data_IF_793042436089
#
_entry.id   IF_793042436089
#
_cell.length_a   1.000
_cell.length_b   1.000
_cell.length_c   1.000
_cell.angle_alpha   90.00
_cell.angle_beta   90.00
_cell.angle_gamma   90.00
#
_symmetry.space_group_name_H-M   'P 1'
#
loop_
_entity.id
_entity.type
_entity.pdbx_description
1 polymer ?
#
# COMPACT_ATOMS: atom_id res chain seq x y z
N UNK A 1 73.90 4.86 34.99
CA UNK A 1 72.40 5.15 35.93
C UNK A 1 71.89 5.76 34.95
N UNK A 2 70.49 5.39 34.97
CA UNK A 2 69.38 5.53 34.63
C UNK A 2 68.93 5.59 32.69
N UNK A 3 68.35 4.26 32.86
CA UNK A 3 66.89 3.93 32.84
C UNK A 3 66.02 5.57 32.02
N UNK A 4 65.07 4.48 30.76
CA UNK A 4 63.82 4.76 30.04
C UNK A 4 63.75 3.64 29.77
N UNK A 5 63.02 2.51 29.85
CA UNK A 5 61.91 1.68 29.58
C UNK A 5 60.53 1.73 29.73
N UNK A 6 59.78 2.17 28.21
CA UNK A 6 58.69 2.56 27.75
C UNK A 6 58.28 1.08 27.09
N UNK A 7 58.14 -0.07 27.99
CA UNK A 7 56.82 -1.22 27.16
C UNK A 7 56.09 -0.70 26.59
N UNK A 8 55.97 -1.04 25.25
CA UNK A 8 54.46 -0.70 24.80
C UNK A 8 53.82 -2.10 24.39
N UNK A 9 52.82 -2.77 25.05
CA UNK A 9 52.23 -3.58 25.12
C UNK A 9 51.45 -4.26 23.73
N UNK A 10 50.95 -5.63 23.48
CA UNK A 10 50.61 -6.26 22.47
C UNK A 10 49.00 -6.09 22.26
N UNK A 11 48.95 -5.40 21.44
CA UNK A 11 48.05 -4.70 20.81
C UNK A 11 47.55 -4.73 19.16
N UNK A 12 47.99 -5.62 18.51
CA UNK A 12 47.91 -6.09 16.73
C UNK A 12 46.52 -5.95 16.72
N UNK A 13 45.18 -4.99 16.74
CA UNK A 13 44.28 -4.72 16.07
C UNK A 13 44.21 -5.87 14.63
N UNK A 14 43.56 -6.46 14.44
CA UNK A 14 43.73 -7.55 13.74
C UNK A 14 42.27 -6.91 12.72
N UNK A 15 42.65 -5.86 11.71
CA UNK A 15 42.13 -5.29 11.03
C UNK A 15 40.65 -6.30 10.19
N UNK A 16 39.77 -5.81 10.74
CA UNK A 16 38.52 -6.49 10.22
C UNK A 16 38.49 -6.87 8.97
N UNK A 17 38.76 -7.78 8.29
CA UNK A 17 38.44 -8.38 6.75
C UNK A 17 37.21 -8.03 6.54
N UNK A 18 36.68 -6.77 6.23
CA UNK A 18 35.33 -6.79 5.44
C UNK A 18 34.75 -8.31 4.93
N UNK A 19 34.09 -8.24 5.52
CA UNK A 19 32.97 -9.84 4.90
C UNK A 19 32.55 -9.54 3.81
N UNK A 20 33.12 -10.35 3.26
CA UNK A 20 32.80 -10.70 1.48
C UNK A 20 31.62 -10.98 1.59
N UNK A 21 30.85 -9.53 0.88
CA UNK A 21 29.46 -9.76 0.83
C UNK A 21 28.77 -11.09 -0.14
N UNK A 22 28.41 -12.17 0.88
CA UNK A 22 27.68 -13.00 0.43
C UNK A 22 26.84 -12.80 -1.00
N UNK A 23 27.17 -13.37 -1.43
CA UNK A 23 26.40 -13.55 -3.41
C UNK A 23 25.30 -12.30 -3.35
N UNK A 24 25.46 -11.09 -3.61
CA UNK A 24 24.48 -9.77 -4.19
C UNK A 24 23.95 -11.07 -5.79
N UNK A 25 23.00 -11.74 -5.63
CA UNK A 25 22.44 -11.67 -6.87
C UNK A 25 22.42 -11.15 -8.14
N UNK A 26 22.87 -11.64 -9.05
CA UNK A 26 23.20 -10.55 -10.46
C UNK A 26 21.47 -10.47 -10.98
N UNK A 27 21.55 -9.02 -11.39
CA UNK A 27 20.30 -8.82 -11.91
C UNK A 27 20.00 -9.34 -13.10
N UNK A 28 19.09 -10.33 -13.15
CA UNK A 28 18.21 -11.18 -14.11
C UNK A 28 18.51 -10.28 -15.57
N UNK A 29 19.02 -10.78 -16.58
CA UNK A 29 18.94 -10.31 -18.05
C UNK A 29 17.92 -9.38 -18.13
N UNK A 30 16.77 -8.37 -18.58
CA UNK A 30 16.26 -7.67 -18.81
C UNK A 30 15.09 -7.47 -17.55
N UNK A 31 15.71 -7.47 -16.32
CA UNK A 31 15.53 -6.84 -15.55
C UNK A 31 15.72 -5.18 -15.07
N UNK A 32 14.55 -4.03 -15.14
CA UNK A 32 15.23 -2.69 -14.51
C UNK A 32 16.25 -2.26 -13.96
N UNK A 33 16.62 -3.20 -13.08
CA UNK A 33 17.86 -3.08 -12.04
C UNK A 33 19.54 -3.58 -13.12
N UNK A 34 19.15 -4.20 -13.97
CA UNK A 34 19.78 -5.37 -14.87
C UNK A 34 19.91 -3.67 -15.91
N UNK A 35 19.54 -3.07 -16.19
CA UNK A 35 19.42 -1.99 -17.31
C UNK A 35 19.96 -0.89 -16.89
N UNK A 36 19.28 -0.67 -15.65
CA UNK A 36 20.04 0.38 -14.61
C UNK A 36 21.75 0.16 -14.57
N UNK A 37 22.04 -1.07 -14.52
CA UNK A 37 23.42 -1.13 -14.71
C UNK A 37 24.09 -1.44 -15.65
N UNK A 38 23.51 -2.17 -16.45
CA UNK A 38 24.28 -1.77 -17.80
C UNK A 38 24.40 -0.62 -18.63
N UNK A 39 23.13 0.90 -18.52
CA UNK A 39 23.64 1.76 -18.65
C UNK A 39 24.68 2.79 -18.36
N UNK A 40 24.78 2.55 -16.57
CA UNK A 40 25.96 2.96 -16.03
C UNK A 40 27.70 2.30 -16.43
N UNK A 41 27.00 1.15 -16.99
CA UNK A 41 28.16 0.08 -17.12
C UNK A 41 28.65 1.28 -18.76
N UNK A 42 27.72 1.22 -19.78
CA UNK A 42 28.41 1.89 -21.18
C UNK A 42 28.54 3.49 -20.66
N UNK A 43 27.85 4.09 -20.16
CA UNK A 43 28.14 5.74 -19.35
C UNK A 43 30.06 5.46 -19.26
N UNK A 44 30.13 4.70 -17.81
CA UNK A 44 30.93 4.81 -17.75
C UNK A 44 32.78 4.74 -18.51
N UNK A 45 31.64 3.41 -19.13
CA UNK A 45 33.12 2.68 -20.23
C UNK A 45 33.48 4.12 -21.63
N UNK A 46 32.49 4.69 -22.15
CA UNK A 46 32.48 6.09 -22.95
C UNK A 46 33.09 7.04 -22.50
N UNK A 47 32.85 7.38 -20.85
CA UNK A 47 33.45 8.15 -20.65
C UNK A 47 35.24 8.36 -20.36
N UNK A 48 35.33 7.08 -19.88
CA UNK A 48 36.89 6.28 -19.59
C UNK A 48 37.54 6.26 -20.74
N UNK A 49 37.19 5.81 -21.77
CA UNK A 49 38.25 5.71 -23.17
C UNK A 49 37.25 6.61 -24.29
N UNK A 50 38.30 7.45 -24.58
CA UNK A 50 38.03 8.36 -25.92
C UNK A 50 37.99 7.71 -27.36
N UNK A 51 38.94 6.86 -27.14
CA UNK A 51 39.77 5.89 -28.39
C UNK A 51 38.77 4.60 -28.63
N UNK A 52 37.94 4.77 -28.73
CA UNK A 52 36.29 4.00 -29.10
C UNK A 52 36.07 3.98 -30.41
N UNK A 53 36.62 2.85 -31.69
CA UNK A 53 36.21 3.06 -32.87
C UNK A 53 34.27 3.76 -32.71
N UNK A 54 34.54 4.53 -34.26
CA UNK A 54 33.13 4.92 -34.39
C UNK A 54 31.81 3.88 -34.52
N UNK A 55 32.18 2.91 -34.79
CA UNK A 55 30.98 1.51 -35.03
C UNK A 55 30.63 1.00 -33.42
N UNK A 56 31.83 1.17 -33.10
CA UNK A 56 31.33 0.38 -31.48
C UNK A 56 30.66 1.57 -30.58
N UNK A 57 31.46 2.93 -30.85
CA UNK A 57 30.41 3.98 -30.04
C UNK A 57 28.97 4.16 -30.31
N UNK A 58 28.36 4.19 -31.71
CA UNK A 58 27.26 4.32 -32.45
C UNK A 58 26.40 2.82 -31.41
N UNK A 59 27.03 1.68 -31.53
CA UNK A 59 26.48 0.74 -31.02
C UNK A 59 26.09 0.89 -29.70
N UNK A 60 27.16 1.59 -28.96
CA UNK A 60 26.72 1.51 -27.04
C UNK A 60 25.59 2.87 -27.21
N UNK A 61 25.30 3.65 -27.70
CA UNK A 61 24.24 4.90 -27.78
C UNK A 61 23.35 4.24 -28.12
N UNK A 62 22.90 3.37 -29.39
CA UNK A 62 21.86 2.82 -29.45
C UNK A 62 21.72 2.22 -28.16
N UNK A 63 22.20 1.10 -28.02
CA UNK A 63 22.40 0.31 -26.68
C UNK A 63 21.76 0.79 -25.15
N UNK A 64 22.30 2.42 -25.73
CA UNK A 64 22.19 2.92 -24.41
C UNK A 64 20.53 3.67 -24.17
N UNK A 65 20.07 3.89 -25.48
CA UNK A 65 19.23 4.46 -25.63
C UNK A 65 17.79 3.56 -25.02
N UNK A 66 18.15 1.96 -25.75
CA UNK A 66 17.41 1.14 -25.04
C UNK A 66 17.30 0.85 -23.90
N UNK A 67 18.20 0.76 -23.28
CA UNK A 67 18.50 0.57 -21.77
C UNK A 67 17.12 1.63 -21.33
N UNK A 68 17.93 2.80 -21.43
CA UNK A 68 17.37 4.68 -20.96
C UNK A 68 15.42 3.75 -20.93
N UNK A 69 15.28 3.67 -22.17
CA UNK A 69 13.64 3.49 -22.52
C UNK A 69 13.20 2.40 -21.79
N UNK A 70 13.98 1.27 -21.58
CA UNK A 70 12.94 0.22 -20.61
C UNK A 70 13.05 0.82 -19.80
N UNK A 71 14.29 1.95 -18.62
CA UNK A 71 14.09 2.77 -17.46
C UNK A 71 13.03 3.10 -16.92
N UNK A 72 12.63 3.81 -18.17
CA UNK A 72 11.56 4.97 -18.07
C UNK A 72 10.04 4.03 -18.26
N UNK A 73 10.08 3.04 -18.94
CA UNK A 73 8.60 2.34 -18.64
C UNK A 73 8.27 1.39 -17.65
N UNK A 74 9.94 0.84 -17.07
CA UNK A 74 9.68 0.05 -15.87
C UNK A 74 8.84 1.13 -14.66
N UNK A 75 9.86 2.49 -14.79
CA UNK A 75 9.34 3.38 -13.76
C UNK A 75 7.74 3.54 -14.17
N UNK A 76 7.80 3.89 -15.43
CA UNK A 76 6.16 3.95 -15.68
C UNK A 76 4.80 3.32 -14.96
N UNK A 77 5.45 2.29 -15.33
CA UNK A 77 4.59 0.88 -15.02
C UNK A 77 4.67 1.01 -13.35
N UNK A 78 5.32 0.98 -12.68
CA UNK A 78 5.37 0.97 -11.03
C UNK A 78 4.52 1.85 -11.04
N UNK A 79 4.86 3.27 -11.11
CA UNK A 79 3.96 4.35 -10.80
C UNK A 79 2.71 4.34 -11.11
N UNK A 80 2.49 4.10 -12.55
CA UNK A 80 1.18 3.48 -12.74
C UNK A 80 0.05 2.58 -11.58
N UNK A 81 0.77 1.43 -11.35
CA UNK A 81 0.27 0.37 -10.53
C UNK A 81 -0.18 0.97 -9.01
N UNK A 82 1.11 2.11 -8.53
CA UNK A 82 0.74 2.68 -7.36
C UNK A 82 -0.30 3.43 -7.36
N UNK A 83 -0.41 4.12 -8.19
CA UNK A 83 -1.76 5.12 -8.59
C UNK A 83 -2.60 4.65 -8.59
N UNK A 84 -3.02 3.53 -9.72
CA UNK A 84 -4.34 2.95 -9.49
C UNK A 84 -4.58 2.44 -8.20
N UNK A 85 -3.53 1.60 -7.21
CA UNK A 85 -3.65 1.18 -6.01
C UNK A 85 -4.24 2.02 -5.41
N UNK A 86 -3.26 3.39 -5.12
CA UNK A 86 -3.92 4.71 -3.90
C UNK A 86 -5.60 5.05 -4.14
N UNK A 87 -5.69 4.97 -5.79
CA UNK A 87 -7.33 5.76 -5.94
C UNK A 87 -8.20 4.53 -6.14
N UNK A 88 -7.61 3.49 -5.97
CA UNK A 88 -8.88 2.30 -6.99
C UNK A 88 -10.24 2.51 -5.69
N UNK A 89 -9.86 2.54 -5.05
CA UNK A 89 -10.98 2.42 -3.37
C UNK A 89 -11.98 3.79 -3.45
N UNK A 90 -11.57 5.08 -4.00
CA UNK A 90 -12.06 6.26 -4.08
C UNK A 90 -12.98 6.29 -5.51
N UNK A 91 -12.20 5.45 -6.35
CA UNK A 91 -12.89 5.37 -8.00
C UNK A 91 -14.22 4.43 -7.91
N UNK A 92 -13.75 3.28 -6.73
CA UNK A 92 -14.47 2.28 -7.08
C UNK A 92 -16.13 2.85 -6.40
N UNK A 93 -15.65 3.82 -4.82
CA UNK A 93 -17.02 4.25 -4.53
C UNK A 93 -18.08 4.91 -5.40
N UNK A 94 -17.21 6.29 -6.05
CA UNK A 94 -17.77 6.76 -7.10
C UNK A 94 -18.24 6.37 -8.03
N UNK A 95 -17.72 5.40 -8.94
CA UNK A 95 -18.35 4.73 -10.02
C UNK A 95 -19.42 3.42 -9.19
N UNK A 96 -19.34 3.54 -8.26
CA UNK A 96 -21.13 2.34 -7.97
C UNK A 96 -21.35 3.95 -7.52
N UNK A 97 -21.82 5.02 -6.77
CA UNK A 97 -22.28 5.85 -6.93
C UNK A 97 -23.27 6.68 -8.44
N UNK A 98 -22.40 6.25 -9.50
CA UNK A 98 -22.44 7.08 -10.51
C UNK A 98 -23.46 6.00 -10.88
N UNK A 99 -23.55 4.91 -11.44
CA UNK A 99 -23.48 3.81 -12.11
C UNK A 99 -24.92 3.48 -10.53
N UNK A 100 -25.28 4.24 -9.86
CA UNK A 100 -27.12 3.92 -8.98
C UNK A 100 -27.55 5.23 -9.51
N UNK A 101 -26.81 6.23 -10.12
CA UNK A 101 -27.73 7.44 -10.42
C UNK A 101 -28.18 7.14 -11.41
N UNK A 102 -27.06 6.80 -12.69
CA UNK A 102 -27.48 6.28 -13.79
C UNK A 102 -29.00 5.56 -13.89
N UNK A 103 -29.35 4.22 -13.48
CA UNK A 103 -30.04 3.39 -13.01
C UNK A 103 -31.24 3.91 -12.38
N UNK A 104 -31.09 5.02 -11.25
CA UNK A 104 -31.77 5.68 -10.82
C UNK A 104 -33.02 6.56 -12.14
N UNK A 105 -31.93 7.36 -13.04
CA UNK A 105 -32.17 8.20 -13.97
C UNK A 105 -33.08 7.90 -15.13
N UNK A 106 -32.82 6.23 -15.12
CA UNK A 106 -32.97 5.56 -16.43
C UNK A 106 -34.64 5.15 -16.35
N UNK A 107 -34.54 4.88 -15.08
CA UNK A 107 -36.45 4.61 -14.11
C UNK A 107 -36.84 5.44 -14.11
N UNK A 108 -36.58 7.11 -13.44
CA UNK A 108 -37.26 7.75 -13.33
C UNK A 108 -38.15 8.35 -15.24
N UNK A 109 -36.88 8.45 -15.95
CA UNK A 109 -37.29 8.59 -17.80
C UNK A 109 -37.95 7.64 -17.81
N UNK A 110 -38.10 6.33 -17.80
CA UNK A 110 -39.35 5.31 -17.94
C UNK A 110 -41.03 5.76 -17.90
N UNK A 111 -40.81 6.39 -16.21
CA UNK A 111 -41.71 7.04 -15.68
C UNK A 111 -42.62 8.00 -16.12
N UNK A 112 -42.15 9.23 -16.40
CA UNK A 112 -41.79 10.90 -16.72
C UNK A 112 -42.67 10.97 -17.63
N UNK A 113 -44.08 11.61 -17.70
CA UNK A 113 -45.00 11.44 -18.87
C UNK A 113 -44.81 12.66 -19.22
N UNK A 114 -44.70 14.09 -18.46
CA UNK A 114 -44.33 15.31 -18.96
C UNK A 114 -42.66 15.26 -19.58
N UNK A 115 -43.27 15.95 -20.86
CA UNK A 115 -41.80 16.53 -21.95
C UNK A 115 -41.06 17.57 -21.21
N UNK A 116 -40.69 17.85 -20.50
CA UNK A 116 -40.30 19.40 -19.60
C UNK A 116 -39.44 18.45 -19.05
N UNK A 117 -39.92 17.96 -17.91
CA UNK A 117 -39.49 16.85 -16.77
C UNK A 117 -38.28 15.81 -17.46
N UNK A 118 -39.11 15.23 -18.78
CA UNK A 118 -38.07 14.26 -19.84
C UNK A 118 -36.81 14.74 -20.33
N UNK A 119 -37.13 15.90 -20.51
CA UNK A 119 -35.76 16.80 -20.96
C UNK A 119 -34.77 16.92 -20.05
N UNK A 120 -35.15 17.62 -18.56
CA UNK A 120 -34.30 17.54 -17.67
C UNK A 120 -33.69 16.39 -17.15
N UNK A 121 -34.44 15.35 -17.10
CA UNK A 121 -33.67 13.96 -16.45
C UNK A 121 -32.94 13.41 -18.11
N UNK A 122 -33.06 13.69 -19.21
CA UNK A 122 -31.88 13.12 -20.17
C UNK A 122 -30.49 13.87 -20.18
N UNK A 123 -30.64 15.28 -19.93
CA UNK A 123 -29.70 16.25 -19.37
C UNK A 123 -28.76 15.49 -17.72
N UNK A 124 -29.54 15.38 -17.31
CA UNK A 124 -28.81 14.55 -15.95
C UNK A 124 -28.45 13.33 -15.97
N UNK A 125 -28.98 12.42 -16.95
CA UNK A 125 -28.78 10.99 -17.17
C UNK A 125 -27.30 11.09 -18.13
N UNK A 126 -27.04 12.11 -19.08
CA UNK A 126 -26.05 12.36 -19.43
C UNK A 126 -24.78 12.46 -19.35
N UNK A 127 -24.89 13.38 -18.08
CA UNK A 127 -23.79 13.57 -17.12
C UNK A 127 -23.21 12.46 -16.34
N UNK A 128 -24.55 11.95 -16.02
CA UNK A 128 -24.43 10.81 -14.60
C UNK A 128 -23.19 9.53 -15.38
N UNK A 129 -23.85 9.50 -16.75
CA UNK A 129 -22.80 8.67 -17.42
C UNK A 129 -21.49 8.67 -17.70
N UNK A 130 -21.20 10.46 -18.23
CA UNK A 130 -20.30 11.16 -17.83
C UNK A 130 -19.38 10.79 -16.83
N UNK A 131 -20.16 11.17 -15.82
CA UNK A 131 -19.57 10.81 -14.58
C UNK A 131 -19.20 9.50 -14.52
N UNK A 132 -19.60 8.43 -15.07
CA UNK A 132 -19.53 6.91 -14.40
C UNK A 132 -18.08 6.70 -15.50
N UNK A 133 -17.99 7.17 -17.00
CA UNK A 133 -17.37 7.21 -18.13
C UNK A 133 -16.02 7.72 -16.97
N UNK A 134 -15.82 8.75 -16.15
CA UNK A 134 -14.88 9.59 -15.85
C UNK A 134 -14.00 8.49 -14.48
N UNK A 135 -14.98 8.16 -13.99
CA UNK A 135 -14.52 6.93 -12.71
C UNK A 135 -13.36 5.48 -13.40
N UNK A 136 -13.93 5.37 -15.02
CA UNK A 136 -13.40 4.49 -15.31
C UNK A 136 -12.26 4.41 -15.96
N UNK A 137 -12.21 5.55 -16.88
CA UNK A 137 -11.62 6.04 -17.99
C UNK A 137 -10.65 7.38 -17.72
N UNK A 138 -10.26 7.91 -16.13
CA UNK A 138 -9.17 8.72 -15.99
C UNK A 138 -7.97 7.91 -15.88
N UNK A 139 -7.26 8.67 -16.67
CA UNK A 139 -5.87 8.38 -16.59
C UNK A 139 -5.30 7.62 -15.10
N UNK A 140 -4.68 6.40 -15.67
CA UNK A 140 -4.57 5.47 -14.29
C UNK A 140 -2.62 6.40 -13.49
N UNK A 141 -2.34 7.36 -14.48
CA UNK A 141 -0.71 7.39 -14.12
C UNK A 141 -0.97 8.63 -13.40
N UNK A 142 -2.05 9.67 -13.75
CA UNK A 142 -2.45 10.81 -13.02
C UNK A 142 -2.88 10.91 -11.54
N UNK A 143 -3.45 11.99 -10.96
CA UNK A 143 -3.68 12.14 -9.74
C UNK A 143 -5.61 12.28 -9.94
N UNK A 144 -6.13 11.29 -9.40
CA UNK A 144 -7.72 11.46 -9.62
C UNK A 144 -8.11 12.36 -8.88
N UNK A 145 -9.12 13.67 -9.90
CA UNK A 145 -9.57 14.73 -9.13
C UNK A 145 -11.44 13.82 -8.31
N UNK A 146 -11.73 13.61 -7.33
CA UNK A 146 -13.39 13.48 -6.85
C UNK A 146 -14.22 13.96 -7.10
N UNK A 147 -15.18 13.24 -8.13
CA UNK A 147 -15.88 14.06 -8.07
C UNK A 147 -17.29 14.66 -7.24
N UNK A 148 -17.44 13.85 -6.06
CA UNK A 148 -18.38 13.66 -5.09
C UNK A 148 -17.32 13.93 -3.45
N UNK A 149 -16.51 13.96 -3.56
CA UNK A 149 -15.98 14.51 -2.34
C UNK A 149 -16.26 15.73 -1.58
N UNK A 150 -15.90 16.72 -2.83
CA UNK A 150 -16.01 18.05 -2.28
C UNK A 150 -17.96 18.24 -1.81
N UNK A 151 -18.75 17.84 -2.25
CA UNK A 151 -20.25 18.12 -1.71
C UNK A 151 -20.32 17.58 -0.04
N UNK A 152 -18.83 16.83 0.60
CA UNK A 152 -18.96 16.56 1.81
C UNK A 152 -18.34 18.28 2.65
N UNK A 153 -17.83 19.02 1.94
CA UNK A 153 -16.99 20.08 2.66
C UNK A 153 -17.72 21.07 2.43
N UNK A 154 -18.90 21.15 1.56
CA UNK A 154 -19.77 22.28 2.22
C UNK A 154 -21.11 21.95 2.80
N UNK A 155 -20.79 21.21 3.25
CA UNK A 155 -22.33 20.81 4.27
C UNK A 155 -22.23 19.95 5.64
N UNK A 156 -20.61 19.90 6.25
CA UNK A 156 -20.89 19.07 7.68
C UNK A 156 -20.44 20.10 8.29
N UNK A 157 -20.73 20.85 8.13
CA UNK A 157 -21.40 21.84 9.99
C UNK A 157 -23.05 21.57 9.68
N UNK A 158 -23.56 20.22 9.43
CA UNK A 158 -24.94 20.26 9.98
C UNK A 158 -24.88 18.36 9.90
N UNK A 159 -24.66 17.69 11.28
CA UNK A 159 -24.95 17.34 12.01
C UNK A 159 -25.58 15.46 12.01
N UNK A 160 -25.38 14.68 12.65
CA UNK A 160 -26.19 13.45 12.38
C UNK A 160 -27.92 13.32 12.52
N UNK A 161 -28.49 13.06 11.72
CA UNK A 161 -29.85 13.01 12.34
C UNK A 161 -30.53 11.90 10.82
N UNK A 162 -31.23 10.80 12.23
CA UNK A 162 -32.00 9.86 10.64
C UNK A 162 -32.97 10.71 10.68
N UNK A 163 -33.41 10.34 10.12
CA UNK A 163 -35.35 10.35 9.06
C UNK A 163 -34.86 11.63 7.97
N UNK A 164 -35.99 11.38 6.74
CA UNK A 164 -36.90 11.90 5.91
C UNK A 164 -35.80 11.82 4.73
N UNK A 165 -36.01 12.35 3.94
CA UNK A 165 -36.72 12.23 2.18
C UNK A 165 -35.23 13.04 1.42
N UNK A 166 -33.84 12.82 1.86
CA UNK A 166 -33.07 13.59 1.27
C UNK A 166 -32.98 13.33 -0.31
N UNK A 167 -33.16 14.22 -1.11
CA UNK A 167 -32.65 14.30 -2.13
C UNK A 167 -31.48 14.01 -2.42
N UNK A 168 -31.09 12.43 -3.34
CA UNK A 168 -29.85 11.54 -3.03
C UNK A 168 -28.81 12.78 -3.39
N UNK A 169 -27.56 12.77 -2.13
CA UNK A 169 -26.73 13.61 -2.48
C UNK A 169 -26.00 13.58 -3.96
N UNK A 170 -25.91 12.81 -4.77
CA UNK A 170 -25.63 12.47 -5.89
C UNK A 170 -26.36 13.15 -6.75
N UNK A 171 -27.75 13.70 -6.55
CA UNK A 171 -28.03 14.51 -7.54
C UNK A 171 -27.81 15.97 -7.41
N UNK A 172 -27.45 16.25 -6.32
CA UNK A 172 -27.22 17.79 -5.60
C UNK A 172 -25.84 18.18 -6.19
N UNK A 173 -24.87 17.09 -6.30
CA UNK A 173 -23.47 17.04 -6.96
C UNK A 173 -23.45 17.20 -8.39
N UNK A 174 -25.00 16.96 -9.40
CA UNK A 174 -24.83 17.43 -10.71
C UNK A 174 -24.77 18.90 -11.47
N UNK A 175 -24.95 20.04 -9.98
CA UNK A 175 -24.67 21.16 -9.96
C UNK A 175 -23.65 21.64 -9.97
N UNK A 176 -22.60 20.68 -9.36
CA UNK A 176 -21.04 21.23 -8.63
C UNK A 176 -20.27 21.55 -9.81
N UNK A 177 -19.24 22.22 -9.81
CA UNK A 177 -18.08 22.50 -11.17
C UNK A 177 -17.55 21.11 -11.22
N UNK A 178 -17.24 21.03 -12.57
CA UNK A 178 -16.50 19.94 -13.37
C UNK A 178 -14.84 19.76 -13.28
N UNK A 179 -14.72 19.16 -13.15
CA UNK A 179 -13.06 19.11 -13.51
C UNK A 179 -12.76 19.45 -14.93
N UNK A 180 -11.83 20.10 -15.08
CA UNK A 180 -11.39 19.80 -16.53
C UNK A 180 -11.28 18.77 -17.03
N UNK A 181 -10.96 17.67 -16.79
CA UNK A 181 -10.35 16.67 -17.41
C UNK A 181 -11.88 15.41 -17.49
N UNK A 182 -13.07 15.94 -16.64
CA UNK A 182 -14.35 15.51 -17.00
C UNK A 182 -14.84 15.69 -18.92
N UNK A 183 -14.36 16.87 -19.07
CA UNK A 183 -15.03 17.52 -20.67
C UNK A 183 -13.81 16.89 -21.39
N UNK A 184 -12.66 16.13 -20.61
CA UNK A 184 -12.06 15.61 -22.01
C UNK A 184 -12.68 14.30 -22.07
N UNK A 185 -12.90 13.55 -21.12
CA UNK A 185 -13.39 12.22 -20.60
C UNK A 185 -15.06 12.09 -22.08
N UNK A 186 -16.11 13.53 -21.62
CA UNK A 186 -16.90 13.61 -22.51
C UNK A 186 -16.72 13.70 -24.07
N UNK A 187 -15.80 14.29 -24.38
CA UNK A 187 -15.14 14.51 -26.20
C UNK A 187 -15.13 12.60 -26.43
N UNK A 188 -14.41 12.28 -25.29
CA UNK A 188 -13.55 10.91 -25.90
C UNK A 188 -14.75 10.18 -25.88
N UNK A 189 -15.79 10.24 -25.34
CA UNK A 189 -16.91 9.22 -25.32
C UNK A 189 -17.53 8.98 -26.64
N UNK A 190 -17.60 10.83 -27.23
CA UNK A 190 -18.02 11.02 -28.31
C UNK A 190 -17.14 10.31 -30.01
N UNK A 191 -15.75 10.45 -29.10
CA UNK A 191 -14.91 9.92 -30.13
C UNK A 191 -14.83 7.93 -30.49
N UNK A 192 -15.23 7.63 -29.39
CA UNK A 192 -15.59 6.02 -29.04
C UNK A 192 -14.51 5.03 -28.27
N UNK A 193 -14.55 4.03 -28.26
CA UNK A 193 -14.02 3.12 -26.89
C UNK A 193 -12.49 2.88 -27.34
N UNK A 194 -12.00 3.59 -28.20
CA UNK A 194 -10.04 3.48 -27.97
C UNK A 194 -9.73 4.55 -27.96
N UNK A 195 -10.66 5.63 -28.21
CA UNK A 195 -9.93 7.02 -27.58
C UNK A 195 -10.20 6.98 -26.03
N UNK A 196 -11.41 6.31 -25.34
CA UNK A 196 -11.51 5.88 -24.03
C UNK A 196 -10.12 5.33 -23.53
N UNK A 197 -9.88 4.27 -24.25
CA UNK A 197 -8.79 3.29 -23.69
C UNK A 197 -6.95 4.31 -23.90
N UNK A 198 -6.93 4.79 -25.27
CA UNK A 198 -6.08 5.92 -25.03
C UNK A 198 -5.68 6.64 -24.32
N UNK A 199 -7.09 7.94 -23.48
CA UNK A 199 -6.69 8.48 -22.51
C UNK A 199 -6.74 7.82 -21.21
N UNK A 200 -7.28 6.41 -20.89
CA UNK A 200 -6.56 6.17 -19.98
C UNK A 200 -5.16 5.47 -19.23
N UNK A 201 -4.31 5.37 -20.52
CA UNK A 201 -2.99 5.22 -20.66
C UNK A 201 -2.18 6.02 -21.21
N UNK A 202 -2.92 7.28 -21.11
CA UNK A 202 -1.78 8.14 -21.72
C UNK A 202 -0.65 8.61 -20.90
N UNK A 203 0.40 8.58 -21.16
CA UNK A 203 1.92 9.04 -20.60
C UNK A 203 1.94 10.44 -20.74
N UNK A 204 1.08 11.42 -19.65
CA UNK A 204 1.10 13.03 -19.40
C UNK A 204 2.52 12.75 -18.76
N UNK A 205 3.23 14.27 -19.56
CA UNK A 205 4.42 14.66 -19.44
C UNK A 205 4.53 15.22 -17.89
N UNK A 206 3.47 15.40 -17.45
CA UNK A 206 3.22 16.14 -15.94
C UNK A 206 3.29 15.32 -15.10
N UNK A 207 4.09 13.97 -15.42
CA UNK A 207 4.69 12.58 -14.22
C UNK A 207 6.09 13.31 -13.86
N UNK A 208 6.63 14.26 -14.39
CA UNK A 208 7.99 14.40 -14.40
C UNK A 208 7.75 15.73 -12.92
N UNK A 209 6.87 16.54 -12.61
CA UNK A 209 6.86 17.28 -11.93
C UNK A 209 6.77 17.08 -10.47
N UNK A 210 6.10 15.54 -10.14
CA UNK A 210 5.64 15.09 -8.86
C UNK A 210 6.42 13.61 -8.60
N UNK A 211 8.06 13.36 -9.44
CA UNK A 211 9.43 13.46 -8.90
C UNK A 211 10.02 14.00 -7.56
N UNK A 212 9.27 15.20 -7.55
CA UNK A 212 10.29 15.77 -6.33
C UNK A 212 9.20 15.85 -5.38
N UNK A 213 7.85 15.48 -5.26
CA UNK A 213 7.31 15.04 -3.63
C UNK A 213 6.98 13.44 -4.04
N UNK A 214 7.63 12.65 -4.55
CA UNK A 214 8.19 10.92 -4.14
C UNK A 214 9.31 10.86 -3.47
N UNK A 215 10.07 11.85 -2.96
CA UNK A 215 11.20 11.63 -2.26
C UNK A 215 10.61 10.66 -1.03
N UNK A 216 11.05 9.31 -1.02
CA UNK A 216 10.76 8.48 0.50
C UNK A 216 10.84 9.69 1.48
N UNK A 217 9.53 10.22 2.33
CA UNK A 217 9.61 10.45 3.44
C UNK A 217 10.75 10.05 4.58
N UNK A 218 11.85 10.67 4.55
CA UNK A 218 13.07 9.92 5.93
C UNK A 218 12.15 9.83 7.05
N UNK A 219 11.93 8.71 7.14
CA UNK A 219 11.28 8.49 8.49
C UNK A 219 12.00 8.85 9.51
N UNK A 220 12.68 9.98 9.81
CA UNK A 220 13.29 10.05 10.66
C UNK A 220 13.27 8.80 12.16
N UNK A 221 13.90 8.81 12.22
CA UNK A 221 14.27 7.35 12.94
C UNK A 221 13.70 6.95 14.46
N UNK A 222 12.56 7.32 14.54
CA UNK A 222 11.56 6.53 15.46
C UNK A 222 12.79 5.20 16.20
N UNK A 223 13.36 5.05 17.09
CA UNK A 223 13.60 4.12 17.63
C UNK A 223 12.64 3.29 18.18
N UNK A 224 12.63 1.86 17.67
CA UNK A 224 11.25 1.44 17.95
C UNK A 224 11.44 0.50 19.78
N UNK A 225 9.99 0.70 20.49
CA UNK A 225 10.14 0.48 21.67
C UNK A 225 10.05 -0.84 22.47
N UNK A 226 11.09 -1.51 21.67
CA UNK A 226 11.59 -2.89 22.14
C UNK A 226 12.96 -3.07 22.65
N UNK A 227 13.85 -1.71 22.83
CA UNK A 227 14.96 -1.72 23.56
C UNK A 227 14.72 -1.35 25.27
N UNK A 228 13.76 0.22 24.91
CA UNK A 228 13.16 0.26 26.46
C UNK A 228 12.77 -0.41 27.54
N UNK A 229 12.28 -1.50 26.47
CA UNK A 229 11.19 -2.53 27.29
C UNK A 229 12.60 -3.56 28.00
N UNK A 230 12.93 -3.99 27.11
CA UNK A 230 14.32 -5.28 27.55
C UNK A 230 14.91 -4.44 28.66
N UNK A 231 15.18 -2.96 28.73
CA UNK A 231 16.43 -1.84 29.61
C UNK A 231 15.19 -2.16 31.28
N UNK A 232 14.03 -2.24 31.10
CA UNK A 232 13.03 -2.11 31.89
C UNK A 232 13.17 -3.75 32.67
N UNK A 233 13.23 -4.54 31.81
CA UNK A 233 12.98 -5.92 32.04
C UNK A 233 14.15 -6.73 33.30
N UNK A 234 15.59 -6.44 32.41
CA UNK A 234 16.81 -6.50 33.05
C UNK A 234 17.38 -5.50 34.67
N UNK A 235 16.68 -4.27 34.62
CA UNK A 235 17.01 -3.19 36.10
C UNK A 235 15.76 -3.99 36.75
N UNK A 236 14.59 -4.56 36.65
CA UNK A 236 13.48 -4.89 37.70
C UNK A 236 14.22 -6.59 38.15
N UNK A 237 15.09 -6.94 36.97
CA UNK A 237 16.00 -8.70 37.60
C UNK A 237 16.94 -8.11 38.83
N UNK A 238 17.44 -7.28 38.50
CA UNK A 238 18.76 -6.74 39.31
C UNK A 238 17.93 -6.29 40.57
N UNK A 239 17.26 -5.76 40.39
CA UNK A 239 16.65 -4.71 42.04
C UNK A 239 15.92 -6.50 42.85
N UNK A 240 15.75 -7.42 42.26
CA UNK A 240 14.97 -8.70 42.90
C UNK A 240 16.36 -9.48 43.39
N UNK A 241 17.77 -9.68 42.93
CA UNK A 241 18.60 -10.29 43.30
C UNK A 241 19.26 -9.13 44.43
N UNK A 242 19.00 -7.86 44.97
CA UNK A 242 19.69 -7.05 46.08
C UNK A 242 19.11 -7.36 47.05
N UNK A 243 17.40 -8.18 46.91
CA UNK A 243 16.78 -8.03 48.37
C UNK A 243 16.79 -9.34 49.51
N UNK A 244 17.32 -10.06 49.00
CA UNK A 244 16.77 -11.54 49.68
C UNK A 244 18.60 -11.45 51.00
N UNK A 245 18.56 -10.84 51.89
CA UNK A 245 19.42 -10.99 52.74
C UNK A 245 18.99 -9.96 54.18
N UNK A 246 17.50 -10.30 54.42
CA UNK A 246 17.52 -10.58 56.40
C UNK A 246 16.26 -11.07 56.68
N UNK A 247 16.66 -12.23 57.46
CA UNK A 247 16.02 -12.97 58.93
C UNK A 247 14.58 -12.54 58.81
N UNK A 248 13.61 -13.76 59.28
CA UNK A 248 12.40 -13.61 60.26
C UNK A 248 11.34 -14.24 59.86
N UNK A 249 11.70 -15.09 60.81
CA UNK A 249 10.23 -16.06 61.09
C UNK A 249 8.82 -15.50 61.19
N UNK A 250 7.66 -15.98 60.76
CA UNK A 250 6.36 -15.92 60.93
C UNK A 250 4.83 -16.24 60.52
N UNK A 251 4.50 -17.33 61.20
CA UNK A 251 3.66 -18.42 60.54
C UNK A 251 1.89 -17.42 60.73
N UNK A 252 1.25 -17.74 59.57
CA UNK A 252 -0.11 -17.41 60.06
C UNK A 252 -0.58 -18.08 58.61
N UNK A 253 -1.86 -18.82 58.80
CA UNK A 253 -2.52 -19.48 58.08
C UNK A 253 -3.90 -19.00 57.80
N UNK A 254 -4.30 -18.59 56.49
CA UNK A 254 -5.56 -19.05 56.29
C UNK A 254 -6.38 -18.96 54.96
N UNK A 255 -7.07 -20.43 54.58
CA UNK A 255 -8.43 -20.09 53.25
C UNK A 255 -8.72 -19.23 52.96
N UNK A 256 -9.78 -19.52 51.43
CA UNK A 256 -11.11 -19.05 50.74
C UNK A 256 -10.53 -18.61 49.41
N UNK A 257 -11.09 -18.81 48.83
CA UNK A 257 -12.02 -19.86 48.11
C UNK A 257 -12.35 -19.77 46.48
N UNK A 258 -13.13 -20.63 45.62
CA UNK A 258 -13.86 -20.10 44.76
C UNK A 258 -13.42 -20.62 43.19
N UNK A 259 -13.75 -22.11 43.11
CA UNK A 259 -13.59 -22.61 41.79
C UNK A 259 -14.72 -21.82 40.54
N UNK A 260 -13.87 -21.32 39.06
CA UNK A 260 -14.89 -21.88 38.07
C UNK A 260 -13.90 -22.47 36.96
N UNK A 261 -13.88 -22.97 35.83
CA UNK A 261 -14.38 -23.77 35.09
C UNK A 261 -12.81 -23.64 33.99
N UNK A 262 -12.66 -24.56 33.22
CA UNK A 262 -11.48 -25.24 32.14
C UNK A 262 -12.08 -23.99 31.31
N UNK A 263 -10.66 -23.16 30.72
CA UNK A 263 -10.25 -23.05 29.81
C UNK A 263 -8.82 -22.88 29.04
N UNK A 264 -8.17 -23.83 28.56
CA UNK A 264 -6.80 -24.23 28.08
C UNK A 264 -6.31 -22.70 28.15
N UNK A 265 -5.22 -22.29 28.80
CA UNK A 265 -4.64 -20.46 29.21
C UNK A 265 -3.74 -20.75 27.68
N UNK A 266 -4.51 -20.26 26.82
CA UNK A 266 -3.60 -19.87 25.46
C UNK A 266 -2.32 -18.78 25.65
N UNK A 267 -2.85 -18.26 26.67
CA UNK A 267 -2.17 -16.62 26.82
C UNK A 267 -0.42 -16.91 26.96
N UNK A 268 0.09 -16.10 26.47
CA UNK A 268 1.54 -16.56 26.31
C UNK A 268 2.40 -16.91 24.99
N UNK A 269 1.21 -17.71 24.22
CA UNK A 269 2.12 -18.95 22.68
C UNK A 269 1.79 -17.60 21.61
N UNK A 270 3.14 -18.34 20.84
CA UNK A 270 3.12 -17.13 19.69
C UNK A 270 2.05 -17.50 18.51
N UNK A 271 1.83 -17.03 17.34
CA UNK A 271 0.45 -17.00 16.72
C UNK A 271 0.66 -18.25 16.03
N UNK A 272 1.81 -19.23 15.46
CA UNK A 272 2.06 -20.15 15.11
C UNK A 272 1.97 -21.74 15.52
N UNK A 273 2.03 -21.89 17.21
CA UNK A 273 1.86 -22.52 18.16
C UNK A 273 0.05 -22.79 18.22
N UNK A 274 -0.24 -21.27 18.60
CA UNK A 274 -1.63 -21.55 18.78
C UNK A 274 -2.43 -21.95 17.37
N UNK A 275 -1.84 -21.44 16.37
CA UNK A 275 -2.53 -22.19 15.08
C UNK A 275 -2.51 -24.22 15.32
N UNK A 276 -1.52 -24.29 15.81
CA UNK A 276 -0.96 -25.83 15.57
C UNK A 276 -1.80 -26.37 16.84
N UNK A 277 -2.09 -26.29 17.87
CA UNK A 277 -2.80 -26.62 18.68
C UNK A 277 -4.07 -26.91 18.49
N UNK A 278 -4.84 -25.76 17.98
CA UNK A 278 -6.06 -25.99 17.53
C UNK A 278 -6.14 -26.81 16.47
N UNK A 279 -5.47 -27.12 15.29
CA UNK A 279 -5.63 -28.17 14.54
C UNK A 279 -5.64 -29.62 15.18
N UNK A 280 -3.89 -29.61 15.97
CA UNK A 280 -4.33 -31.28 16.91
C UNK A 280 -5.65 -30.95 17.77
N UNK A 281 -6.10 -30.22 18.20
CA UNK A 281 -7.30 -30.34 19.07
C UNK A 281 -8.78 -31.04 18.41
N UNK A 282 -8.66 -30.02 16.94
CA UNK A 282 -10.11 -30.20 15.88
C UNK A 282 -9.74 -31.96 15.59
N UNK A 283 -8.35 -32.53 15.10
CA UNK A 283 -8.03 -33.70 14.71
C UNK A 283 -8.66 -34.65 15.91
N UNK A 284 -8.05 -34.33 17.32
CA UNK A 284 -8.66 -35.24 17.97
C UNK A 284 -10.02 -35.44 17.94
N UNK A 285 -10.93 -34.64 17.90
CA UNK A 285 -12.34 -34.29 18.42
C UNK A 285 -13.09 -35.22 17.30
N UNK A 286 -12.58 -35.29 15.68
CA UNK A 286 -12.35 -36.28 14.69
C UNK A 286 -12.52 -37.72 14.52
N UNK A 287 -11.43 -37.86 15.40
CA UNK A 287 -11.24 -39.14 15.89
C UNK A 287 -12.80 -40.26 16.54
N UNK A 288 -13.15 -39.48 17.82
CA UNK A 288 -14.33 -39.92 18.46
C UNK A 288 -15.48 -40.11 18.04
N UNK A 289 -15.89 -39.54 16.80
CA UNK A 289 -17.12 -39.73 15.98
C UNK A 289 -16.97 -40.47 14.87
N UNK A 290 -16.35 -41.70 14.83
CA UNK A 290 -16.20 -42.40 13.80
C UNK A 290 -17.13 -43.97 14.45
N UNK A 291 -17.37 -44.18 15.79
CA UNK A 291 -18.11 -45.42 16.15
C UNK A 291 -19.57 -45.40 16.26
N UNK A 292 -20.63 -44.97 15.77
CA UNK A 292 -21.90 -45.01 15.83
C UNK A 292 -22.25 -45.76 14.11
N UNK A 293 -22.26 -46.79 13.92
CA UNK A 293 -22.91 -47.62 12.93
C UNK A 293 -24.27 -47.77 12.97
N UNK A 294 -24.83 -47.02 12.30
CA UNK A 294 -26.28 -47.13 12.91
C UNK A 294 -27.36 -47.25 11.18
N UNK A 295 -27.42 -48.15 11.13
CA UNK A 295 -28.62 -49.04 9.85
C UNK A 295 -28.11 -48.30 8.40
N UNK A 296 -28.06 -49.73 7.78
CA UNK A 296 -28.48 -49.76 6.24
C UNK A 296 -29.77 -50.59 5.63
N UNK A 297 -30.50 -50.15 5.39
CA UNK A 297 -31.62 -51.20 4.62
C UNK A 297 -31.92 -50.49 2.95
#
# INVERSE_FOLDING_TARGET
MDENSRDRGPGGNASKKHGFSTGRHKAKQGSAEWAKKRTRSIQRMMSRNNEIPANLRNEMERELAAHKNTISDKSFQRRRSAMISKYHMVRFFERKKAERLVKQLKRELEAATDDEERSKIQANLHMAQVDEAYTIHHPHAEVYISLYGSAKKEGDEAEGGEGEKKVPAAKATLAAERPPMWKVVERAMEEGPEALKQLRERRSATGDDDASASQPRSHAAKTPPQKERMAKVIAKQAQRNNAGKATGDGKTESAAGGAQQSGAKTDGLNRRERRRLMREAMASTEKEDEDDGFFEM
#
